data_IF_555158449181
#
_entry.id   IF_555158449181
#
_cell.length_a   1.000
_cell.length_b   1.000
_cell.length_c   1.000
_cell.angle_alpha   90.00
_cell.angle_beta   90.00
_cell.angle_gamma   90.00
#
_symmetry.space_group_name_H-M   'P 1'
#
loop_
_entity.id
_entity.type
_entity.pdbx_description
1 polymer ?
#
# COMPACT_ATOMS: atom_id res chain seq x y z
N UNK A 1 -19.41 -11.86 6.72
CA UNK A 1 -19.13 -11.51 5.31
C UNK A 1 -18.32 -13.02 4.52
N UNK A 2 -18.63 -13.81 3.71
CA UNK A 2 -18.18 -15.53 3.80
C UNK A 2 -16.53 -14.70 2.63
N UNK A 3 -17.30 -13.40 2.27
CA UNK A 3 -15.93 -13.53 0.69
C UNK A 3 -15.38 -12.96 1.17
N UNK A 4 -14.99 -12.02 2.41
CA UNK A 4 -14.18 -11.53 2.94
C UNK A 4 -13.02 -12.66 3.29
N UNK A 5 -13.34 -13.37 4.11
CA UNK A 5 -13.06 -14.84 5.20
C UNK A 5 -12.64 -15.58 4.17
N UNK A 6 -13.16 -15.75 2.62
CA UNK A 6 -12.25 -16.84 1.66
C UNK A 6 -10.87 -16.06 0.80
N UNK A 7 -10.69 -14.91 0.72
CA UNK A 7 -9.84 -14.29 0.21
C UNK A 7 -8.17 -13.53 0.72
N UNK A 8 -8.97 -13.42 2.12
CA UNK A 8 -8.18 -12.51 3.28
C UNK A 8 -7.91 -13.51 4.48
N UNK A 9 -7.83 -15.28 4.44
CA UNK A 9 -7.23 -15.87 5.15
C UNK A 9 -5.83 -16.05 5.13
N UNK A 10 -5.19 -16.13 6.52
CA UNK A 10 -3.83 -16.04 6.81
C UNK A 10 -3.50 -14.43 6.41
N UNK A 11 -3.68 -13.50 6.39
CA UNK A 11 -3.27 -11.97 6.32
C UNK A 11 -3.85 -11.24 7.53
N UNK A 12 -2.96 -10.21 7.89
CA UNK A 12 -2.97 -9.38 9.25
C UNK A 12 -3.48 -8.28 8.48
N UNK A 13 -4.41 -7.94 9.81
CA UNK A 13 -5.17 -6.07 9.42
C UNK A 13 -4.27 -5.11 10.13
N UNK A 14 -4.52 -4.07 9.40
CA UNK A 14 -4.72 -2.75 9.92
C UNK A 14 -5.32 -1.48 9.47
N UNK A 15 -6.43 -0.93 10.37
CA UNK A 15 -6.60 0.11 9.75
C UNK A 15 -5.91 1.64 9.93
N UNK A 16 -6.19 1.96 8.44
CA UNK A 16 -5.06 3.61 8.39
C UNK A 16 -5.58 4.54 7.43
N UNK A 17 -5.69 5.83 8.07
CA UNK A 17 -6.30 7.22 7.68
C UNK A 17 -5.29 7.10 6.24
N UNK A 18 -5.35 6.76 4.98
CA UNK A 18 -4.29 7.87 4.53
C UNK A 18 -4.79 9.19 3.78
N UNK A 19 -5.67 9.90 4.17
CA UNK A 19 -6.06 11.45 3.70
C UNK A 19 -5.36 12.12 4.98
N UNK A 20 -4.69 11.43 6.04
CA UNK A 20 -3.86 11.95 7.20
C UNK A 20 -2.57 11.60 6.99
N UNK A 21 -1.75 13.12 6.63
CA UNK A 21 -0.56 12.69 6.74
C UNK A 21 0.37 11.67 7.27
N UNK A 22 -0.21 10.98 8.68
CA UNK A 22 0.77 10.49 9.40
C UNK A 22 0.20 9.47 9.04
N UNK A 23 -1.02 8.99 8.32
CA UNK A 23 -1.23 7.52 7.77
C UNK A 23 -0.72 7.67 6.63
N UNK A 24 -0.15 8.01 5.92
CA UNK A 24 0.88 7.96 4.54
C UNK A 24 2.33 7.63 5.17
N UNK A 25 2.72 8.32 6.44
CA UNK A 25 3.73 8.09 6.78
C UNK A 25 4.23 6.81 7.14
N UNK A 26 3.34 6.22 8.19
CA UNK A 26 2.58 4.82 8.45
C UNK A 26 3.01 3.77 7.44
N UNK A 27 2.45 3.63 6.39
CA UNK A 27 2.01 3.21 4.94
C UNK A 27 4.03 3.37 4.60
N UNK A 28 4.31 4.24 4.71
CA UNK A 28 6.01 4.52 3.91
C UNK A 28 6.94 3.63 4.93
N UNK A 29 7.05 3.92 6.32
CA UNK A 29 7.56 3.22 6.65
C UNK A 29 7.38 1.70 7.04
N UNK A 30 5.93 1.41 6.78
CA UNK A 30 5.37 -0.09 6.26
C UNK A 30 6.49 -0.67 4.87
N UNK A 31 6.47 0.33 3.49
CA UNK A 31 6.86 0.18 2.67
C UNK A 31 8.52 -0.05 3.01
N UNK A 32 9.06 0.99 3.79
CA UNK A 32 10.49 0.63 3.69
C UNK A 32 10.81 -0.77 4.21
N UNK A 33 10.30 -1.45 4.57
CA UNK A 33 10.43 -2.60 5.47
C UNK A 33 9.87 -3.70 5.22
N UNK A 34 9.21 -3.87 3.78
CA UNK A 34 8.38 -5.17 2.93
C UNK A 34 8.98 -5.13 1.70
N UNK A 35 9.12 -6.73 1.06
CA UNK A 35 9.59 -6.88 0.11
C UNK A 35 8.62 -6.43 -1.16
N UNK A 36 7.57 -6.47 -1.25
CA UNK A 36 6.26 -6.76 -2.11
C UNK A 36 5.15 -5.45 -1.75
N UNK A 37 4.83 -4.34 -2.62
CA UNK A 37 3.84 -3.69 -2.66
C UNK A 37 2.69 -3.75 -3.28
N UNK A 38 1.20 -4.32 -2.97
CA UNK A 38 0.68 -4.60 -3.72
C UNK A 38 -1.04 -3.53 -3.68
N UNK A 39 -1.11 -3.28 -4.75
CA UNK A 39 -2.58 -1.72 -5.06
C UNK A 39 -2.89 -2.09 -6.38
N UNK A 40 -4.70 -2.06 -5.29
CA UNK A 40 -5.74 -1.77 -7.02
C UNK A 40 -6.89 -0.83 -6.73
N UNK A 41 -6.40 0.22 -6.26
CA UNK A 41 -6.45 1.64 -6.62
C UNK A 41 -7.11 2.45 -8.03
N UNK A 42 -7.87 3.08 -8.13
CA UNK A 42 -8.18 3.40 -9.51
C UNK A 42 -6.80 4.34 -9.83
N UNK A 43 -6.55 4.09 -11.43
CA UNK A 43 -5.06 4.70 -11.46
C UNK A 43 -5.00 6.21 -11.05
N UNK A 44 -4.09 6.48 -10.70
CA UNK A 44 -2.99 7.48 -10.64
C UNK A 44 -4.06 8.06 -8.79
N UNK A 45 -5.09 7.22 -8.39
CA UNK A 45 -4.89 7.56 -6.64
C UNK A 45 -4.09 7.72 -6.21
N UNK A 46 -3.38 6.67 -5.72
CA UNK A 46 -2.26 6.45 -5.08
C UNK A 46 -1.45 7.28 -4.62
N UNK A 47 -1.06 7.41 -6.64
CA UNK A 47 0.00 9.01 -7.03
C UNK A 47 0.05 10.12 -6.39
N UNK A 48 -1.20 10.31 -6.29
CA UNK A 48 -2.16 11.95 -6.21
C UNK A 48 -1.76 12.16 -4.34
N UNK A 49 -1.85 10.88 -3.67
CA UNK A 49 -1.32 10.75 -2.36
C UNK A 49 -0.17 10.55 -1.28
N UNK A 50 1.09 10.67 -2.58
CA UNK A 50 2.01 10.65 -2.32
C UNK A 50 2.64 8.98 -1.92
N UNK A 51 1.99 8.15 -2.61
CA UNK A 51 2.00 6.44 -2.65
C UNK A 51 2.10 5.58 -3.86
N UNK A 52 2.55 6.35 -5.08
CA UNK A 52 2.68 6.10 -5.93
C UNK A 52 3.96 5.09 -6.40
N UNK A 53 4.51 4.74 -7.32
CA UNK A 53 5.37 3.76 -7.59
C UNK A 53 6.83 4.58 -7.12
N UNK A 54 6.82 6.24 -8.00
CA UNK A 54 7.82 6.55 -7.64
C UNK A 54 8.18 7.40 -6.21
N UNK A 55 7.19 7.48 -5.17
CA UNK A 55 7.46 7.67 -3.75
C UNK A 55 7.82 6.61 -3.12
N UNK A 56 7.44 5.17 -3.61
CA UNK A 56 7.84 4.36 -2.86
C UNK A 56 9.46 3.83 -3.42
N UNK A 57 9.29 4.03 -4.29
CA UNK A 57 10.61 3.77 -4.75
C UNK A 57 12.01 4.30 -4.21
N UNK A 58 12.04 6.00 -3.88
CA UNK A 58 12.68 6.64 -3.31
C UNK A 58 12.84 6.31 -1.76
N UNK A 59 11.78 5.55 -0.79
CA UNK A 59 12.27 5.00 0.47
C UNK A 59 12.31 3.68 0.74
N UNK A 60 11.98 2.95 -0.45
CA UNK A 60 12.07 1.45 -0.20
C UNK A 60 12.43 0.73 -2.00
N UNK A 61 13.79 1.18 -2.54
CA UNK A 61 14.47 0.71 -3.91
C UNK A 61 14.39 -0.51 -4.11
N UNK A 62 14.52 -1.86 -3.24
CA UNK A 62 14.60 -2.84 -2.98
C UNK A 62 12.80 -3.73 -3.75
N UNK A 63 12.22 -3.04 -3.36
CA UNK A 63 10.46 -3.40 -3.31
C UNK A 63 9.97 -3.51 -4.60
N UNK A 64 9.43 -4.84 -4.56
CA UNK A 64 8.16 -5.01 -5.99
C UNK A 64 6.97 -4.54 -5.78
N UNK A 65 6.80 -3.41 -6.43
CA UNK A 65 5.39 -2.39 -6.94
C UNK A 65 4.59 -3.43 -7.70
N UNK A 66 3.38 -3.43 -7.25
CA UNK A 66 2.74 -3.95 -8.12
C UNK A 66 0.92 -3.58 -8.38
N UNK A 67 0.77 -2.90 -9.60
CA UNK A 67 -0.34 -2.22 -9.74
C UNK A 67 -1.56 -2.99 -10.56
N UNK A 68 -2.30 -3.22 -10.07
CA UNK A 68 -3.88 -4.11 -10.87
C UNK A 68 -4.45 -2.83 -11.24
N UNK A 69 -4.90 -2.48 -12.32
CA UNK A 69 -5.34 -1.61 -12.89
C UNK A 69 -6.46 -2.47 -13.67
#
# INVERSE_FOLDING_TARGET
STYFLSVNRNKKSIAVNIKDPKGVKIIKELAAVCDVFVENYIPGRLSAMGLGYEDIDKIAPHIIYCSIT
#
